data_IF_262575865157
#
_entry.id   IF_262575865157
#
_cell.length_a   1.000
_cell.length_b   1.000
_cell.length_c   1.000
_cell.angle_alpha   90.00
_cell.angle_beta   90.00
_cell.angle_gamma   90.00
#
_symmetry.space_group_name_H-M   'P 1'
#
loop_
_entity.id
_entity.type
_entity.pdbx_description
1 polymer ?
#
# COMPACT_ATOMS: atom_id res chain seq x y z
N UNK A 1 -14.58 3.91 -5.74
CA UNK A 1 -14.02 5.09 -6.36
C UNK A 1 -13.12 5.49 -4.99
N UNK A 2 -13.30 5.71 -3.95
CA UNK A 2 -11.85 6.09 -3.58
C UNK A 2 -10.55 5.00 -3.73
N UNK A 3 -10.15 3.90 -3.65
CA UNK A 3 -9.08 2.81 -3.67
C UNK A 3 -8.85 3.28 -5.18
N UNK A 4 -9.34 3.35 -6.14
CA UNK A 4 -9.28 3.78 -7.68
C UNK A 4 -8.66 5.11 -7.97
N UNK A 5 -9.66 5.66 -7.13
CA UNK A 5 -9.14 7.31 -7.17
C UNK A 5 -8.26 7.93 -6.16
N UNK A 6 -7.72 7.27 -5.21
CA UNK A 6 -6.19 7.35 -4.82
C UNK A 6 -5.59 6.28 -5.14
N UNK A 7 -5.80 5.01 -6.16
CA UNK A 7 -4.56 4.98 -7.53
C UNK A 7 -3.97 5.73 -8.06
N UNK A 8 -5.33 6.60 -8.80
CA UNK A 8 -5.53 7.71 -9.77
C UNK A 8 -4.08 9.09 -9.27
N UNK A 9 -4.14 9.38 -7.85
CA UNK A 9 -3.25 10.07 -7.43
C UNK A 9 -1.71 9.95 -7.28
N UNK A 10 -1.60 8.35 -7.64
CA UNK A 10 -0.80 7.93 -7.65
C UNK A 10 0.23 8.35 -9.26
N UNK A 11 -0.89 8.22 -10.22
CA UNK A 11 -0.72 8.53 -11.64
C UNK A 11 -0.58 10.19 -11.43
N UNK A 12 -0.94 10.56 -10.74
CA UNK A 12 -1.02 12.21 -11.12
C UNK A 12 0.98 12.48 -11.02
N UNK A 13 1.51 11.75 -10.14
CA UNK A 13 3.06 11.45 -9.82
C UNK A 13 3.88 10.66 -10.39
N UNK A 14 4.05 11.44 -12.17
CA UNK A 14 4.63 10.47 -12.65
C UNK A 14 5.90 9.54 -12.37
N UNK A 15 6.84 10.43 -10.88
CA UNK A 15 8.01 9.65 -10.30
C UNK A 15 7.76 8.24 -9.72
N UNK A 16 6.93 8.77 -8.63
CA UNK A 16 6.07 7.44 -8.20
C UNK A 16 5.70 6.43 -8.77
N UNK A 17 4.62 6.76 -9.60
CA UNK A 17 4.03 6.12 -11.09
C UNK A 17 5.11 5.27 -11.69
N UNK A 18 6.22 5.60 -11.87
CA UNK A 18 8.01 5.30 -12.18
C UNK A 18 8.18 4.04 -10.99
N UNK A 19 8.48 4.79 -10.21
CA UNK A 19 9.13 3.22 -9.04
C UNK A 19 7.74 1.99 -8.98
N UNK A 20 6.27 2.35 -8.67
CA UNK A 20 5.97 1.52 -9.04
C UNK A 20 5.61 0.34 -10.02
N UNK A 21 6.08 1.09 -11.13
CA UNK A 21 5.84 0.34 -12.32
C UNK A 21 7.53 -0.53 -12.29
N UNK A 22 8.12 0.08 -11.86
CA UNK A 22 9.57 -0.52 -12.16
C UNK A 22 9.00 -2.05 -11.20
N UNK A 23 8.52 -1.75 -10.19
CA UNK A 23 8.60 -2.65 -9.10
C UNK A 23 7.78 -3.80 -9.47
N UNK A 24 6.72 -3.21 -10.56
CA UNK A 24 5.71 -4.28 -11.16
C UNK A 24 6.64 -5.19 -11.91
N UNK A 25 7.12 -4.46 -12.76
CA UNK A 25 8.00 -5.21 -13.93
C UNK A 25 8.89 -6.04 -13.11
N UNK A 26 9.98 -5.76 -12.27
CA UNK A 26 10.66 -6.31 -11.46
C UNK A 26 9.83 -7.67 -10.56
N UNK A 27 8.72 -7.68 -9.71
CA UNK A 27 8.23 -9.03 -8.83
C UNK A 27 7.36 -9.90 -10.04
N UNK A 28 7.52 -9.25 -11.22
CA UNK A 28 6.87 -10.32 -12.45
C UNK A 28 8.01 -10.96 -12.74
N UNK A 29 9.46 -10.45 -13.24
CA UNK A 29 10.19 -11.31 -14.07
C UNK A 29 11.36 -12.27 -12.99
N UNK A 30 11.54 -11.68 -11.14
CA UNK A 30 12.77 -11.85 -10.39
C UNK A 30 11.72 -13.37 -10.22
N UNK A 31 10.77 -13.79 -9.83
CA UNK A 31 10.88 -15.13 -9.71
C UNK A 31 10.49 -16.76 -10.40
N UNK A 32 11.31 -16.47 -11.56
CA UNK A 32 11.72 -17.70 -12.62
C UNK A 32 13.19 -17.88 -12.96
N UNK A 33 13.67 -17.38 -11.47
CA UNK A 33 15.16 -17.77 -11.87
C UNK A 33 15.75 -19.33 -11.58
N UNK A 34 14.61 -20.45 -11.07
CA UNK A 34 15.42 -21.93 -11.38
C UNK A 34 15.31 -22.65 -12.79
N UNK A 35 14.41 -21.99 -13.28
CA UNK A 35 14.05 -22.57 -14.43
C UNK A 35 15.04 -22.14 -16.01
N UNK A 36 15.49 -20.88 -15.83
CA UNK A 36 16.31 -20.35 -16.66
C UNK A 36 17.07 -19.19 -15.91
N UNK A 37 18.58 -19.83 -16.47
CA UNK A 37 19.73 -18.77 -15.49
C UNK A 37 19.56 -17.28 -16.78
N UNK A 38 19.49 -17.56 -18.11
CA UNK A 38 19.34 -16.09 -18.30
C UNK A 38 18.65 -15.73 -17.63
N UNK A 39 17.30 -15.79 -17.29
CA UNK A 39 16.36 -14.89 -17.18
C UNK A 39 16.68 -14.43 -15.66
N UNK A 40 17.20 -15.04 -15.13
CA UNK A 40 18.05 -15.00 -13.34
C UNK A 40 18.92 -13.44 -13.42
N UNK A 41 19.84 -13.86 -14.35
CA UNK A 41 20.55 -12.39 -14.65
C UNK A 41 19.75 -11.58 -15.04
N UNK A 42 18.60 -11.44 -16.29
CA UNK A 42 17.70 -10.59 -16.43
C UNK A 42 17.22 -9.71 -15.23
N UNK A 43 16.36 -10.57 -14.42
CA UNK A 43 16.22 -10.42 -13.12
C UNK A 43 17.15 -9.48 -12.15
N UNK A 44 18.23 -9.62 -12.08
CA UNK A 44 19.16 -8.95 -11.52
C UNK A 44 19.25 -7.56 -11.63
N UNK A 45 19.63 -7.94 -13.14
CA UNK A 45 20.23 -6.58 -13.79
C UNK A 45 19.45 -5.46 -13.52
N UNK A 46 17.89 -5.76 -13.68
CA UNK A 46 16.78 -4.76 -13.34
C UNK A 46 16.43 -4.85 -12.18
N UNK A 47 16.58 -5.61 -11.13
CA UNK A 47 15.97 -5.38 -9.64
C UNK A 47 17.75 -4.40 -8.89
N UNK A 48 18.56 -5.19 -9.05
CA UNK A 48 19.48 -4.53 -8.44
C UNK A 48 20.05 -3.02 -8.47
N UNK A 49 19.79 -2.26 -9.77
CA UNK A 49 20.10 -0.76 -9.83
C UNK A 49 18.73 0.14 -9.41
N UNK A 50 17.50 -0.94 -9.21
CA UNK A 50 16.37 -0.38 -8.64
C UNK A 50 16.66 -0.44 -7.34
N UNK A 51 17.16 -1.05 -6.71
CA UNK A 51 17.58 -1.73 -4.94
C UNK A 51 17.91 -0.44 -4.94
N UNK A 52 19.52 -0.29 -5.02
CA UNK A 52 20.50 0.81 -5.31
C UNK A 52 19.37 1.78 -5.00
N UNK A 53 19.00 2.18 -5.94
CA UNK A 53 18.28 3.76 -5.92
C UNK A 53 17.15 3.85 -4.94
N UNK A 54 16.67 2.62 -4.97
CA UNK A 54 15.21 2.86 -3.33
C UNK A 54 15.81 3.17 -2.36
N UNK A 55 17.38 2.52 -2.10
CA UNK A 55 17.76 2.76 -0.90
C UNK A 55 18.46 4.00 -0.60
N UNK A 56 19.17 4.69 -1.80
CA UNK A 56 20.05 5.62 -1.74
C UNK A 56 18.50 6.75 -1.42
N UNK A 57 17.25 6.56 -2.31
CA UNK A 57 16.20 7.31 -2.18
C UNK A 57 15.76 7.67 -0.50
N UNK A 58 15.44 6.52 -0.40
CA UNK A 58 15.28 6.30 1.28
C UNK A 58 16.12 6.85 2.34
N UNK A 59 17.99 6.67 2.19
CA UNK A 59 18.39 7.50 2.69
C UNK A 59 18.51 8.68 2.49
N UNK A 60 18.57 9.50 1.69
CA UNK A 60 18.29 10.81 1.51
C UNK A 60 17.07 11.01 1.82
N UNK A 61 15.73 10.48 1.97
CA UNK A 61 14.84 10.95 2.58
C UNK A 61 14.96 11.01 4.05
N UNK A 62 15.77 10.25 4.79
CA UNK A 62 16.11 10.08 6.09
C UNK A 62 16.58 11.83 6.75
N UNK A 63 18.05 11.48 5.48
CA UNK A 63 18.76 13.08 5.96
C UNK A 63 18.47 14.16 5.56
N UNK A 64 17.36 14.34 4.13
CA UNK A 64 17.03 15.85 4.21
C UNK A 64 15.75 16.25 4.29
N UNK A 65 15.23 15.16 5.21
CA UNK A 65 13.56 15.59 5.51
C UNK A 65 12.78 16.44 4.69
N UNK A 66 13.32 16.64 3.50
CA UNK A 66 12.85 17.33 1.93
C UNK A 66 11.62 16.27 1.01
N UNK A 67 11.15 16.67 0.69
CA UNK A 67 10.32 15.65 -0.21
C UNK A 67 10.88 15.25 -1.38
N UNK A 68 11.03 13.76 -1.85
CA UNK A 68 12.04 13.87 -2.55
C UNK A 68 11.65 14.10 -3.73
N UNK A 69 10.03 13.64 -4.23
CA UNK A 69 9.56 14.41 -5.17
C UNK A 69 9.85 15.78 -5.78
N UNK A 70 10.56 16.68 -4.86
CA UNK A 70 10.38 17.96 -5.45
C UNK A 70 11.40 18.49 -5.60
N UNK A 71 13.11 17.21 -6.03
CA UNK A 71 14.33 17.73 -6.33
C UNK A 71 13.72 18.01 -8.03
N UNK A 72 14.52 18.16 -8.67
CA UNK A 72 15.23 18.52 -10.14
C UNK A 72 15.21 16.79 -11.08
N UNK A 73 14.18 16.56 -11.85
CA UNK A 73 14.45 15.44 -12.39
C UNK A 73 15.87 14.81 -13.29
N UNK A 74 16.68 15.84 -13.18
CA UNK A 74 18.41 15.58 -13.63
C UNK A 74 19.02 14.93 -12.23
N UNK A 75 18.59 16.02 -10.90
CA UNK A 75 19.54 15.92 -9.80
C UNK A 75 18.77 14.15 -9.50
N UNK A 76 17.76 13.74 -9.74
CA UNK A 76 17.47 12.36 -9.57
C UNK A 76 18.41 11.09 -10.17
N UNK A 77 18.25 11.47 -11.40
CA UNK A 77 19.16 10.90 -12.35
C UNK A 77 20.88 10.93 -12.45
N UNK A 78 21.13 12.04 -11.40
CA UNK A 78 22.88 12.03 -10.90
C UNK A 78 22.72 10.94 -9.64
N UNK A 79 21.69 11.16 -9.07
CA UNK A 79 21.55 10.79 -7.46
C UNK A 79 21.45 8.99 -8.09
N UNK A 80 20.91 8.75 -9.35
CA UNK A 80 21.01 6.86 -9.35
C UNK A 80 22.09 6.70 -9.76
N UNK A 81 23.01 7.53 -11.10
CA UNK A 81 24.35 6.95 -11.20
C UNK A 81 25.30 7.51 -10.29
N UNK A 82 25.26 7.78 -9.31
CA UNK A 82 25.90 8.28 -8.11
C UNK A 82 25.59 7.09 -6.79
N UNK A 83 24.66 6.33 -7.02
CA UNK A 83 24.04 5.48 -5.69
C UNK A 83 24.72 4.05 -6.16
N UNK A 84 25.22 4.11 -7.28
CA UNK A 84 25.41 2.56 -8.03
C UNK A 84 26.99 2.13 -7.47
N UNK A 85 27.91 3.53 -7.35
CA UNK A 85 29.37 2.74 -6.74
C UNK A 85 29.54 3.28 -5.86
N UNK A 86 28.55 4.04 -4.97
CA UNK A 86 28.59 4.07 -3.42
C UNK A 86 27.84 3.44 -2.81
N UNK A 87 27.31 2.14 -3.10
CA UNK A 87 26.46 1.18 -2.28
C UNK A 87 27.47 -0.03 -2.55
N UNK A 88 28.45 0.27 -3.79
CA UNK A 88 29.36 -1.26 -3.25
C UNK A 88 30.41 -0.71 -2.25
N UNK A 89 30.23 0.47 -1.85
CA UNK A 89 31.10 0.89 -0.75
C UNK A 89 30.50 0.56 0.84
N UNK A 90 29.05 0.32 0.61
CA UNK A 90 28.18 0.52 1.69
C UNK A 90 27.67 -0.82 1.68
N UNK A 91 28.51 -2.18 1.40
CA UNK A 91 28.03 -3.24 1.29
C UNK A 91 27.62 -4.10 3.07
N UNK A 92 28.38 -3.93 4.23
CA UNK A 92 27.75 -3.81 5.26
C UNK A 92 26.69 -3.44 5.91
N UNK A 93 26.21 -1.83 5.72
CA UNK A 93 25.23 -1.22 5.91
C UNK A 93 24.16 -1.82 5.58
N UNK A 94 23.99 -2.37 4.32
CA UNK A 94 23.53 -2.98 3.65
C UNK A 94 22.60 -4.55 3.97
N UNK A 95 23.49 -5.30 4.65
CA UNK A 95 22.83 -6.21 5.07
C UNK A 95 21.72 -6.14 6.22
N UNK A 96 22.15 -4.97 7.18
CA UNK A 96 21.58 -4.55 8.04
C UNK A 96 20.42 -3.65 7.68
N UNK A 97 20.12 -3.13 6.79
CA UNK A 97 18.94 -2.44 6.27
C UNK A 97 18.18 -3.24 5.59
N UNK A 98 19.10 -4.25 5.10
CA UNK A 98 17.95 -5.79 4.22
C UNK A 98 17.28 -6.16 5.51
N UNK A 99 17.66 -6.61 6.46
CA UNK A 99 17.19 -7.59 7.80
C UNK A 99 15.72 -6.49 8.24
N UNK A 100 16.03 -5.37 8.24
CA UNK A 100 15.00 -4.07 8.95
C UNK A 100 14.07 -4.24 7.75
N UNK A 101 14.02 -3.93 6.25
CA UNK A 101 13.87 -4.18 5.80
C UNK A 101 12.46 -4.79 5.32
N UNK A 102 12.65 -6.58 5.72
CA UNK A 102 11.92 -7.63 5.95
C UNK A 102 10.54 -7.68 6.56
N UNK A 103 11.45 -6.95 7.75
CA UNK A 103 10.82 -6.96 9.13
C UNK A 103 9.44 -5.81 8.82
N UNK A 104 9.76 -4.74 8.10
CA UNK A 104 9.27 -3.72 7.98
C UNK A 104 8.58 -3.70 7.07
N UNK A 105 8.28 -4.58 6.23
CA UNK A 105 7.48 -5.14 5.13
C UNK A 105 6.40 -5.66 5.18
N UNK A 106 5.98 -6.78 6.33
CA UNK A 106 5.43 -7.68 6.76
C UNK A 106 4.46 -6.42 7.83
N UNK A 107 5.02 -5.70 8.83
CA UNK A 107 4.71 -4.66 9.54
C UNK A 107 3.56 -3.79 8.62
N UNK A 108 4.86 -3.27 7.49
CA UNK A 108 3.48 -2.15 6.51
C UNK A 108 2.37 -2.50 5.90
N UNK A 109 2.58 -3.73 4.73
CA UNK A 109 1.76 -4.36 4.76
C UNK A 109 0.67 -4.68 4.95
N UNK A 110 1.06 -5.82 7.00
CA UNK A 110 -0.27 -6.09 7.18
C UNK A 110 -0.98 -4.89 8.43
N UNK A 111 -0.27 -3.81 8.90
CA UNK A 111 -0.63 -2.51 9.00
C UNK A 111 -1.68 -1.87 8.11
N UNK A 112 -1.21 -1.76 6.99
CA UNK A 112 -1.98 -1.09 5.94
C UNK A 112 -3.22 -2.04 5.56
N UNK A 113 -3.33 -2.95 5.22
CA UNK A 113 -4.41 -4.09 4.71
C UNK A 113 -5.06 -4.01 5.73
N UNK A 114 -4.87 -4.55 7.23
CA UNK A 114 -6.18 -4.37 8.40
C UNK A 114 -6.69 -3.16 8.40
N UNK A 115 -6.06 -1.56 8.45
CA UNK A 115 -6.54 -0.46 8.50
C UNK A 115 -7.42 0.05 7.07
N UNK A 116 -6.96 -0.73 6.02
CA UNK A 116 -7.63 -0.35 5.07
C UNK A 116 -9.15 -1.51 5.19
N UNK A 117 -9.17 -2.30 5.51
CA UNK A 117 -10.58 -3.27 5.63
C UNK A 117 -10.88 -2.55 7.09
N UNK A 118 -10.65 -1.77 7.73
CA UNK A 118 -11.24 -0.90 8.65
C UNK A 118 -12.23 -0.07 8.20
N UNK A 119 -11.37 0.83 6.85
CA UNK A 119 -12.09 1.81 6.29
C UNK A 119 -13.20 1.20 5.39
N UNK A 120 -12.92 0.27 4.87
CA UNK A 120 -13.90 0.12 3.77
C UNK A 120 -15.48 -0.27 4.56
N UNK A 121 -14.70 -1.54 5.45
CA UNK A 121 -16.24 -2.05 6.75
C UNK A 121 -16.96 -0.33 6.98
N UNK A 122 -16.04 0.09 7.42
CA UNK A 122 -16.52 1.59 8.28
C UNK A 122 -17.58 2.50 7.42
N UNK A 123 -17.34 2.61 5.78
CA UNK A 123 -18.04 2.92 5.09
C UNK A 123 -19.13 2.37 4.53
N UNK A 124 -18.87 0.58 4.11
CA UNK A 124 -20.05 0.11 4.29
C UNK A 124 -21.08 0.43 4.82
N UNK A 125 -20.30 0.46 6.31
CA UNK A 125 -22.18 0.36 7.74
C UNK A 125 -22.31 1.74 7.73
N UNK A 126 -21.49 2.97 7.35
CA UNK A 126 -22.27 3.96 7.44
C UNK A 126 -23.15 4.12 6.41
N UNK A 127 -22.96 3.95 5.03
CA UNK A 127 -23.84 3.60 4.51
C UNK A 127 -25.38 3.23 4.41
N UNK A 128 -24.74 2.50 5.39
CA UNK A 128 -26.29 1.02 5.91
C UNK A 128 -26.86 2.41 7.11
N UNK A 129 -26.10 2.63 7.93
CA UNK A 129 -27.03 3.86 9.13
C UNK A 129 -28.01 4.82 8.40
N UNK A 130 -27.46 5.22 7.63
CA UNK A 130 -28.37 6.66 6.72
C UNK A 130 -29.88 5.74 6.24
N UNK A 131 -30.25 5.06 6.48
CA UNK A 131 -31.67 3.84 6.11
C UNK A 131 -31.97 3.73 7.06
N UNK A 132 -33.83 3.22 6.79
CA UNK A 132 -34.46 2.91 7.51
C UNK A 132 -33.99 2.00 8.43
N UNK A 133 -35.24 1.71 9.48
CA UNK A 133 -35.32 0.14 10.39
C UNK A 133 -34.55 -1.15 9.94
N UNK A 134 -34.80 -1.31 8.12
CA UNK A 134 -34.80 -2.52 7.99
C UNK A 134 -33.22 -2.77 7.66
N UNK A 135 -32.19 -1.76 7.88
CA UNK A 135 -30.91 -1.38 7.89
C UNK A 135 -29.95 -2.16 8.76
N UNK A 136 -30.96 -1.91 10.30
CA UNK A 136 -30.39 -2.63 11.84
C UNK A 136 -30.18 -4.30 11.68
N UNK A 137 -31.30 -4.96 10.67
CA UNK A 137 -31.23 -6.26 10.28
C UNK A 137 -29.96 -6.63 9.14
N UNK A 138 -29.94 -5.70 8.24
CA UNK A 138 -28.37 -6.17 7.37
C UNK A 138 -27.73 -5.60 8.29
N UNK A 139 -27.09 -5.15 8.92
CA UNK A 139 -26.05 -4.97 9.25
C UNK A 139 -25.92 -6.06 10.53
N UNK A 140 -26.80 -6.63 11.04
CA UNK A 140 -26.73 -7.81 11.55
C UNK A 140 -25.98 -9.20 10.64
N UNK A 141 -26.91 -9.06 9.38
CA UNK A 141 -26.78 -10.07 8.56
C UNK A 141 -25.30 -9.76 8.73
N UNK A 142 -24.68 -8.96 7.82
CA UNK A 142 -23.17 -8.60 7.88
C UNK A 142 -22.29 -8.91 8.62
N UNK A 143 -22.43 -8.51 9.95
CA UNK A 143 -21.84 -8.82 10.96
C UNK A 143 -21.58 -10.07 11.19
N UNK A 144 -22.39 -10.97 11.38
CA UNK A 144 -22.76 -12.44 11.56
C UNK A 144 -22.63 -13.33 10.00
N UNK A 145 -22.87 -12.78 9.56
CA UNK A 145 -22.44 -13.62 7.76
C UNK A 145 -21.18 -13.28 7.91
N UNK A 146 -20.51 -12.08 7.80
CA UNK A 146 -19.19 -12.00 7.46
C UNK A 146 -17.84 -12.80 8.28
N UNK A 147 -18.57 -12.87 9.60
CA UNK A 147 -17.59 -14.02 10.75
C UNK A 147 -18.11 -15.46 10.47
N UNK A 148 -19.25 -15.46 9.96
CA UNK A 148 -19.56 -17.04 9.57
C UNK A 148 -18.61 -17.69 8.27
N UNK A 149 -18.66 -16.93 7.38
CA UNK A 149 -18.20 -16.69 6.39
C UNK A 149 -16.36 -17.13 6.20
N UNK A 150 -15.96 -15.98 7.05
CA UNK A 150 -14.17 -15.98 7.67
C UNK A 150 -13.81 -17.64 8.39
N UNK A 151 -14.74 -18.09 9.43
CA UNK A 151 -14.43 -18.92 10.09
C UNK A 151 -14.64 -20.37 8.94
N UNK A 152 -16.21 -20.03 8.43
CA UNK A 152 -15.38 -21.46 7.30
C UNK A 152 -14.74 -21.51 5.88
N UNK A 153 -14.23 -20.15 5.85
CA UNK A 153 -13.23 -20.27 5.26
C UNK A 153 -11.55 -20.65 5.75
N UNK A 154 -11.56 -20.58 6.90
CA UNK A 154 -10.34 -20.78 7.55
C UNK A 154 -10.28 -22.26 7.52
N UNK A 155 -11.52 -22.52 8.20
CA UNK A 155 -12.09 -24.19 8.52
C UNK A 155 -11.90 -25.11 6.93
N UNK A 156 -12.28 -24.25 5.55
CA UNK A 156 -12.01 -25.49 4.67
C UNK A 156 -10.67 -25.32 3.85
N UNK A 157 -9.91 -24.38 4.51
CA UNK A 157 -8.60 -24.49 4.57
C UNK A 157 -7.61 -25.99 5.24
N UNK A 158 -7.79 -25.79 6.26
CA UNK A 158 -7.47 -26.81 7.14
C UNK A 158 -7.94 -27.96 6.76
N UNK A 159 -9.54 -28.36 6.57
CA UNK A 159 -9.99 -29.55 5.58
C UNK A 159 -9.40 -29.63 4.34
N UNK A 160 -9.33 -28.75 3.80
CA UNK A 160 -9.72 -28.95 1.61
C UNK A 160 -8.73 -29.55 1.39
N UNK A 161 -7.15 -29.51 1.83
CA UNK A 161 -6.29 -31.07 1.41
C UNK A 161 -6.74 -32.10 1.53
N UNK A 162 -7.81 -32.34 2.84
CA UNK A 162 -8.47 -33.84 3.01
C UNK A 162 -9.79 -34.06 2.48
N UNK A 163 -10.30 -33.28 1.78
CA UNK A 163 -11.27 -33.33 0.67
C UNK A 163 -11.41 -33.33 -0.85
N UNK A 164 -10.51 -32.59 -1.17
CA UNK A 164 -10.14 -31.61 -2.40
C UNK A 164 -8.86 -32.49 -2.89
N UNK A 165 -8.68 -33.51 -4.24
CA UNK A 165 -7.39 -34.04 -4.37
C UNK A 165 -7.02 -32.83 -5.27
N UNK A 166 -6.34 -31.99 -4.56
CA UNK A 166 -5.62 -31.52 -5.99
C UNK A 166 -4.19 -31.78 -6.34
N UNK A 167 -4.01 -32.82 -6.77
CA UNK A 167 -2.97 -33.57 -7.55
C UNK A 167 -3.38 -33.37 -8.82
N UNK A 168 -4.66 -33.38 -9.39
CA UNK A 168 -4.79 -32.55 -10.98
C UNK A 168 -3.94 -31.18 -10.93
N UNK A 169 -3.87 -30.69 -9.95
CA UNK A 169 -3.21 -29.33 -10.64
C UNK A 169 -1.80 -29.07 -10.05
N UNK A 170 -1.27 -29.48 -8.59
CA UNK A 170 0.05 -29.33 -8.68
C UNK A 170 0.70 -30.48 -8.82
N UNK A 171 0.50 -31.57 -9.56
CA UNK A 171 0.93 -32.72 -9.75
C UNK A 171 1.49 -33.67 -8.40
N UNK A 172 1.59 -33.78 -7.73
CA UNK A 172 1.88 -33.93 -6.19
C UNK A 172 0.82 -33.57 -4.73
N UNK A 173 0.77 -34.61 -4.14
CA UNK A 173 -0.22 -34.11 -3.04
C UNK A 173 0.01 -33.21 -2.18
N UNK A 174 -0.51 -32.46 -1.72
CA UNK A 174 -0.07 -31.26 -0.80
C UNK A 174 -0.30 -31.84 0.78
N UNK A 175 0.94 -32.11 1.52
CA UNK A 175 0.72 -32.35 2.78
C UNK A 175 1.42 -31.04 3.75
N UNK A 176 0.14 -30.65 3.64
CA UNK A 176 0.38 -29.38 4.53
C UNK A 176 1.28 -29.33 6.33
N UNK A 177 1.98 -28.66 6.60
CA UNK A 177 2.68 -29.06 7.75
C UNK A 177 1.92 -28.48 8.79
N UNK A 178 1.53 -29.32 9.87
CA UNK A 178 0.88 -29.66 10.88
C UNK A 178 0.55 -27.80 12.00
N UNK A 179 1.84 -27.41 11.86
CA UNK A 179 2.25 -26.02 12.59
C UNK A 179 1.67 -24.74 11.13
N UNK A 180 1.02 -25.05 10.46
CA UNK A 180 0.74 -23.93 9.49
C UNK A 180 -1.02 -23.98 9.64
N UNK A 181 -1.74 -25.17 9.83
CA UNK A 181 -2.85 -25.32 10.32
C UNK A 181 -2.86 -24.43 11.87
N UNK A 182 -2.25 -24.51 12.84
CA UNK A 182 -2.34 -23.94 14.09
C UNK A 182 -2.83 -22.34 14.18
N UNK A 183 -1.67 -22.06 12.72
CA UNK A 183 -1.91 -20.19 12.13
C UNK A 183 -3.91 -20.09 12.26
N UNK A 184 -3.89 -20.89 11.26
CA UNK A 184 -5.68 -20.95 11.17
C UNK A 184 -6.45 -20.83 12.18
N UNK A 185 -6.49 -21.95 12.88
CA UNK A 185 -6.90 -22.13 14.89
C UNK A 185 -6.94 -20.78 15.36
N UNK A 186 -5.79 -20.18 15.41
CA UNK A 186 -5.10 -18.99 16.33
C UNK A 186 -5.68 -17.83 15.92
N UNK A 187 -6.27 -17.53 14.50
CA UNK A 187 -6.86 -16.39 13.87
C UNK A 187 -8.30 -16.54 13.91
N UNK A 188 -9.07 -17.50 13.80
CA UNK A 188 -9.82 -17.70 14.24
C UNK A 188 -10.32 -17.89 15.51
N UNK A 189 -9.79 -18.05 16.51
CA UNK A 189 -9.48 -18.12 18.02
C UNK A 189 -9.28 -16.32 18.32
N UNK A 190 -8.84 -15.39 17.55
CA UNK A 190 -8.58 -13.67 17.67
C UNK A 190 -9.79 -13.22 17.27
N UNK A 191 -10.82 -13.58 15.89
CA UNK A 191 -11.55 -13.35 15.32
C UNK A 191 -12.18 -13.20 16.24
N UNK A 192 -12.85 -14.60 16.78
CA UNK A 192 -13.60 -14.92 17.99
C UNK A 192 -14.05 -14.00 19.39
N UNK A 193 -12.52 -14.30 19.56
CA UNK A 193 -11.87 -12.92 20.63
C UNK A 193 -12.66 -11.54 20.52
N UNK A 194 -12.48 -11.02 19.72
CA UNK A 194 -12.81 -10.06 18.92
C UNK A 194 -14.12 -9.17 18.34
N UNK A 195 -14.85 -10.51 18.38
CA UNK A 195 -16.23 -10.85 18.25
C UNK A 195 -16.91 -10.72 19.45
N UNK A 196 -16.66 -11.24 20.44
CA UNK A 196 -16.60 -10.93 21.77
C UNK A 196 -16.41 -9.91 22.79
N UNK A 197 -15.54 -9.11 22.42
CA UNK A 197 -15.36 -7.85 22.31
C UNK A 197 -16.02 -6.59 22.13
N UNK A 198 -16.79 -6.89 20.53
CA UNK A 198 -17.52 -5.85 19.78
C UNK A 198 -18.97 -6.24 20.49
N UNK A 199 -19.63 -7.43 20.89
CA UNK A 199 -20.65 -7.99 21.42
C UNK A 199 -20.55 -7.05 23.05
N UNK A 200 -19.64 -7.20 23.94
CA UNK A 200 -19.34 -6.59 24.85
C UNK A 200 -19.16 -4.81 24.48
N UNK A 201 -19.28 -4.16 23.49
CA UNK A 201 -18.95 -2.77 23.24
C UNK A 201 -20.17 -2.42 22.96
N UNK A 202 -21.07 -3.14 22.32
CA UNK A 202 -22.24 -2.77 21.82
C UNK A 202 -23.26 -3.32 22.62
N UNK A 203 -23.00 -3.99 23.83
CA UNK A 203 -25.02 -4.31 24.80
C UNK A 203 -25.95 -2.92 24.68
N UNK A 204 -26.65 -2.86 24.18
CA UNK A 204 -27.82 -2.01 23.63
C UNK A 204 -28.01 -1.19 22.16
N UNK A 205 -27.09 -1.26 21.65
CA UNK A 205 -26.84 -0.58 20.75
C UNK A 205 -27.08 -1.64 18.93
N UNK A 206 -26.80 -0.81 17.89
CA UNK A 206 -27.03 -1.50 16.39
C UNK A 206 -25.96 -2.32 15.92
N UNK A 207 -26.13 -3.86 15.87
CA UNK A 207 -24.67 -4.17 14.94
C UNK A 207 -23.33 -3.53 14.38
N UNK A 208 -22.17 -3.83 14.87
CA UNK A 208 -21.01 -3.10 13.68
C UNK A 208 -20.83 -4.14 12.33
N UNK A 209 -21.76 -3.80 11.15
CA UNK A 209 -21.18 -4.56 9.79
C UNK A 209 -20.27 -4.35 9.59
N UNK A 210 -19.24 -3.42 9.72
CA UNK A 210 -18.04 -3.48 9.39
C UNK A 210 -17.11 -4.41 10.12
N UNK A 211 -17.84 -5.14 11.29
CA UNK A 211 -16.44 -6.18 11.96
C UNK A 211 -16.43 -7.61 10.97
N UNK A 212 -17.54 -7.62 10.06
CA UNK A 212 -18.11 -8.64 9.25
C UNK A 212 -16.83 -8.96 8.41
N UNK A 213 -17.00 -7.65 7.45
CA UNK A 213 -16.15 -7.26 6.27
C UNK A 213 -14.69 -7.58 7.00
N UNK A 214 -14.05 -6.73 7.75
CA UNK A 214 -12.71 -7.28 8.54
C UNK A 214 -12.48 -8.52 8.72
N UNK A 215 -13.95 -9.31 8.83
CA UNK A 215 -13.18 -10.55 9.58
C UNK A 215 -12.81 -11.45 8.06
N UNK A 216 -13.90 -11.35 6.87
CA UNK A 216 -13.55 -11.50 5.75
C UNK A 216 -11.95 -11.58 5.43
N UNK A 217 -11.94 -10.01 5.31
CA UNK A 217 -10.28 -9.49 4.49
C UNK A 217 -9.21 -10.45 5.34
N UNK A 218 -9.44 -10.33 6.95
CA UNK A 218 -8.55 -10.98 8.05
C UNK A 218 -8.43 -12.79 7.16
N UNK A 219 -9.18 -13.04 7.12
CA UNK A 219 -8.99 -14.55 7.08
C UNK A 219 -8.76 -14.81 5.09
N UNK A 220 -8.99 -13.65 4.62
CA UNK A 220 -8.76 -14.03 3.09
C UNK A 220 -7.25 -13.67 2.94
N UNK A 221 -6.52 -12.58 3.87
CA UNK A 221 -4.83 -12.10 3.89
C UNK A 221 -4.04 -13.42 4.69
N UNK A 222 -4.67 -13.83 5.68
CA UNK A 222 -4.04 -14.80 6.78
C UNK A 222 -3.92 -16.45 5.21
N UNK A 223 -4.66 -16.97 4.74
CA UNK A 223 -5.00 -17.85 4.21
C UNK A 223 -3.81 -17.68 2.84
N UNK A 224 -3.37 -16.33 2.43
CA UNK A 224 -2.80 -15.58 1.61
C UNK A 224 -1.04 -15.90 1.98
N UNK A 225 -0.95 -15.71 3.23
CA UNK A 225 0.07 -15.24 4.11
C UNK A 225 1.04 -16.82 4.17
N UNK A 226 -0.10 -17.58 4.72
CA UNK A 226 0.09 -19.39 4.91
C UNK A 226 0.65 -19.99 3.70
N UNK A 227 -0.42 -19.83 2.80
CA UNK A 227 0.39 -20.26 1.47
C UNK A 227 1.58 -19.79 0.95
N UNK A 228 1.96 -18.27 0.65
CA UNK A 228 3.30 -18.00 1.02
C UNK A 228 4.59 -18.47 1.62
N UNK A 229 3.99 -18.70 2.51
CA UNK A 229 5.15 -19.35 3.63
C UNK A 229 5.40 -20.49 3.40
N UNK A 230 3.98 -21.74 3.17
CA UNK A 230 4.26 -22.99 2.45
C UNK A 230 5.17 -22.79 1.43
N UNK A 231 4.73 -22.41 0.50
CA UNK A 231 5.43 -22.44 -1.23
C UNK A 231 6.89 -21.96 -0.32
N UNK A 232 7.41 -20.90 0.24
CA UNK A 232 8.86 -20.50 0.90
C UNK A 232 9.76 -21.63 1.23
N UNK A 233 8.75 -22.48 1.94
CA UNK A 233 9.33 -24.21 2.44
C UNK A 233 9.71 -25.10 2.05
N UNK A 234 8.71 -25.20 0.36
CA UNK A 234 8.52 -26.25 -0.08
C UNK A 234 9.60 -25.72 -1.28
N UNK A 235 9.80 -24.87 -1.70
CA UNK A 235 10.86 -24.54 -2.82
C UNK A 235 12.25 -24.20 -2.00
N UNK A 236 12.20 -24.33 -1.15
CA UNK A 236 13.75 -24.74 -0.65
C UNK A 236 14.53 -25.87 -0.15
N UNK A 237 13.41 -27.43 -0.70
CA UNK A 237 13.53 -28.48 -0.22
C UNK A 237 13.31 -29.71 -1.57
N UNK A 238 12.57 -28.84 -2.14
CA UNK A 238 12.02 -29.93 -3.11
C UNK A 238 12.25 -29.69 -4.87
N UNK A 239 12.49 -30.97 -5.52
CA UNK A 239 12.87 -30.49 -6.96
C UNK A 239 12.35 -29.34 -7.83
N UNK A 240 12.60 -28.36 -8.41
CA UNK A 240 12.33 -27.10 -9.17
C UNK A 240 11.28 -27.28 -9.83
N UNK A 241 11.18 -28.80 -10.14
CA UNK A 241 10.22 -29.08 -11.59
C UNK A 241 8.77 -29.12 -10.64
N UNK A 242 8.70 -29.81 -9.41
CA UNK A 242 7.52 -30.22 -8.72
C UNK A 242 6.34 -28.94 -8.38
N UNK A 243 7.02 -27.30 -8.62
CA UNK A 243 5.64 -26.48 -8.19
C UNK A 243 5.53 -25.73 -9.45
N UNK A 244 5.87 -26.12 -10.59
CA UNK A 244 6.30 -25.35 -11.93
C UNK A 244 4.97 -25.01 -12.57
N UNK A 245 3.84 -25.26 -12.45
CA UNK A 245 2.42 -24.68 -12.80
C UNK A 245 2.08 -23.49 -13.04
N UNK A 246 2.37 -23.13 -14.32
CA UNK A 246 1.79 -21.56 -14.60
C UNK A 246 0.86 -21.06 -13.53
N UNK A 247 -0.31 -21.88 -13.11
CA UNK A 247 -1.43 -21.81 -11.95
C UNK A 247 -1.24 -21.67 -10.82
N UNK A 248 -0.17 -21.97 -9.89
CA UNK A 248 0.66 -21.79 -8.56
C UNK A 248 1.59 -20.43 -8.74
N UNK A 249 1.97 -19.99 -9.67
CA UNK A 249 2.60 -18.98 -9.64
C UNK A 249 1.49 -17.47 -10.05
N UNK A 250 0.64 -17.72 -10.71
CA UNK A 250 -0.60 -16.66 -10.48
C UNK A 250 -1.36 -16.68 -9.71
N UNK A 251 -1.90 -17.93 -8.93
CA UNK A 251 -2.20 -18.04 -8.07
C UNK A 251 -1.50 -17.14 -6.81
N UNK A 252 -0.30 -17.34 -6.58
CA UNK A 252 0.53 -16.44 -5.55
C UNK A 252 0.84 -14.55 -5.86
N UNK A 253 1.05 -14.52 -7.17
CA UNK A 253 1.73 -12.94 -7.85
C UNK A 253 0.22 -12.39 -7.82
N UNK A 254 -0.73 -12.66 -8.18
CA UNK A 254 -2.01 -12.44 -8.22
C UNK A 254 -2.30 -11.17 -7.06
N UNK A 255 -2.72 -12.13 -6.14
CA UNK A 255 -3.07 -11.07 -4.49
C UNK A 255 -2.28 -10.31 -4.07
N UNK A 256 -0.69 -11.15 -4.23
CA UNK A 256 0.62 -10.16 -3.72
C UNK A 256 0.85 -8.88 -4.39
N UNK A 257 0.19 -8.79 -5.83
CA UNK A 257 0.36 -7.40 -6.62
C UNK A 257 -0.98 -6.80 -5.96
N UNK A 258 -2.24 -7.37 -5.60
CA UNK A 258 -3.71 -6.66 -5.05
C UNK A 258 -3.29 -6.18 -3.88
N UNK A 259 -2.44 -6.89 -2.84
CA UNK A 259 -1.72 -6.64 -1.15
C UNK A 259 -0.94 -5.20 -1.46
N UNK A 260 -0.33 -5.61 -1.90
CA UNK A 260 1.22 -3.80 -2.63
C UNK A 260 0.15 -3.00 -3.08
N UNK A 261 -0.97 -2.87 -4.14
CA UNK A 261 -1.79 -2.41 -4.51
C UNK A 261 -2.73 -1.26 -3.68
N UNK A 262 -2.66 -2.09 -2.79
CA UNK A 262 -4.29 -2.06 -1.14
C UNK A 262 -3.65 -1.14 -0.59
N UNK A 263 -2.14 -1.30 -0.27
CA UNK A 263 -1.19 -1.03 0.86
C UNK A 263 -1.10 0.79 0.24
N UNK A 264 -0.71 0.58 -1.29
CA UNK A 264 -0.49 1.57 -1.52
C UNK A 264 -1.72 2.33 -1.49
N UNK A 265 -2.51 2.16 -1.97
CA UNK A 265 -3.91 3.01 -1.96
C UNK A 265 -4.66 3.45 -0.80
N UNK A 266 -4.03 2.47 -0.06
CA UNK A 266 -4.62 2.47 1.75
C UNK A 266 -3.83 4.13 2.48
N UNK A 267 -2.39 3.83 2.04
CA UNK A 267 -1.12 5.00 2.30
C UNK A 267 -1.80 6.23 1.81
N UNK A 268 -1.77 6.12 0.45
CA UNK A 268 -2.17 7.46 -0.49
C UNK A 268 -3.36 7.89 0.09
N UNK A 269 -4.21 8.02 0.93
CA UNK A 269 -5.23 8.33 1.29
C UNK A 269 -5.32 8.64 2.74
N UNK A 270 -6.37 9.06 3.90
CA UNK A 270 -6.35 9.58 5.00
C UNK A 270 -5.34 9.71 5.70
N UNK A 271 -4.81 7.93 5.75
CA UNK A 271 -3.47 7.43 6.65
C UNK A 271 -1.76 7.94 6.52
N UNK A 272 -1.71 8.20 5.23
CA UNK A 272 -0.56 8.80 5.64
C UNK A 272 -0.25 10.33 6.19
N UNK A 273 -1.01 11.22 6.44
CA UNK A 273 -1.02 12.18 7.07
C UNK A 273 -1.61 12.21 8.44
N UNK A 274 -2.03 11.09 9.08
CA UNK A 274 -1.84 10.83 10.16
C UNK A 274 -0.65 10.15 11.05
N UNK A 275 -0.09 9.27 9.83
CA UNK A 275 1.12 8.44 10.31
C UNK A 275 2.13 9.53 9.84
N UNK A 276 1.91 10.75 9.51
CA UNK A 276 3.05 11.66 9.74
C UNK A 276 3.49 12.42 10.29
N UNK A 277 1.70 12.75 10.98
CA UNK A 277 1.36 13.38 12.21
C UNK A 277 1.98 12.73 13.41
N UNK A 278 1.86 11.50 13.40
CA UNK A 278 2.25 11.02 14.23
C UNK A 278 3.73 10.33 14.59
N UNK A 279 4.25 10.22 13.70
CA UNK A 279 6.13 9.96 13.12
C UNK A 279 6.26 11.73 12.19
N UNK A 280 6.32 12.89 13.17
CA UNK A 280 6.95 14.12 12.63
C UNK A 280 8.24 14.02 12.19
N UNK A 281 9.07 12.85 11.68
CA UNK A 281 10.29 13.09 10.93
C UNK A 281 9.87 12.50 9.51
N UNK A 282 8.76 11.74 9.46
CA UNK A 282 8.88 10.76 7.79
C UNK A 282 7.99 11.38 7.37
N UNK A 283 8.14 11.85 6.25
CA UNK A 283 6.91 12.24 4.84
C UNK A 283 6.10 10.86 4.54
N UNK A 284 4.78 11.38 4.29
CA UNK A 284 4.64 10.59 3.15
C UNK A 284 5.04 9.94 2.11
N UNK A 285 5.83 10.56 1.23
CA UNK A 285 6.66 10.09 0.08
C UNK A 285 8.12 9.01 1.13
N UNK A 286 8.30 9.67 1.87
CA UNK A 286 9.89 8.88 2.74
C UNK A 286 8.73 7.12 3.08
N UNK A 287 7.59 6.93 3.57
CA UNK A 287 7.13 5.85 4.01
C UNK A 287 6.69 4.99 3.10
N UNK A 288 5.95 5.67 1.84
CA UNK A 288 6.07 4.82 0.45
C UNK A 288 7.31 4.60 0.03
N UNK A 289 8.49 5.17 0.22
CA UNK A 289 9.88 4.68 -0.73
C UNK A 289 10.48 3.70 0.14
N UNK A 290 9.81 4.04 1.54
CA UNK A 290 10.33 3.00 2.61
C UNK A 290 9.37 1.48 2.15
N UNK A 291 8.08 1.51 2.25
CA UNK A 291 7.19 0.39 1.54
C UNK A 291 7.69 -0.76 0.41
N UNK A 292 8.02 0.74 -0.93
CA UNK A 292 8.30 0.06 -1.82
C UNK A 292 9.40 -1.00 -2.01
N UNK A 293 10.77 -0.53 -1.01
CA UNK A 293 12.28 -0.73 -0.85
C UNK A 293 12.18 -2.06 0.10
N UNK A 294 11.05 -1.66 0.87
CA UNK A 294 11.41 -3.14 1.85
C UNK A 294 10.48 -4.57 0.99
N UNK A 295 9.31 -4.20 0.10
CA UNK A 295 9.02 -5.28 -0.96
C UNK A 295 10.37 -5.34 -1.91
N UNK A 296 10.67 -4.97 -2.54
CA UNK A 296 12.23 -4.87 -3.35
C UNK A 296 13.08 -6.09 -2.98
N UNK A 297 13.65 -5.30 -1.60
CA UNK A 297 14.33 -6.07 -1.03
C UNK A 297 13.83 -7.45 -0.19
N UNK A 298 13.17 -7.65 0.26
CA UNK A 298 12.27 -9.00 0.07
C UNK A 298 12.27 -10.06 -0.97
N UNK A 299 11.94 -9.91 -2.28
CA UNK A 299 12.10 -10.24 -3.29
C UNK A 299 12.94 -10.94 -3.73
N UNK A 300 13.76 -9.68 -3.84
CA UNK A 300 15.91 -9.67 -4.02
C UNK A 300 16.26 -10.82 -3.53
N UNK A 301 16.23 -11.03 -2.14
CA UNK A 301 16.65 -11.87 -1.27
C UNK A 301 16.25 -13.20 -1.38
N UNK A 302 14.77 -13.31 -1.67
CA UNK A 302 14.05 -14.40 -1.72
C UNK A 302 14.48 -15.01 -3.28
N UNK A 303 14.87 -14.54 -4.08
CA UNK A 303 14.77 -14.69 -5.46
C UNK A 303 16.25 -14.93 -6.13
N UNK A 304 17.14 -14.39 -4.91
CA UNK A 304 18.74 -14.46 -5.28
C UNK A 304 19.60 -15.04 -5.88
N UNK A 305 19.96 -15.65 -7.42
CA UNK A 305 20.56 -16.50 -7.50
C UNK A 305 21.82 -16.88 -6.85
N UNK A 306 21.83 -17.42 -5.81
CA UNK A 306 23.22 -17.33 -4.74
C UNK A 306 23.66 -18.06 -5.00
N UNK A 307 23.55 -19.60 -6.21
CA UNK A 307 24.31 -20.42 -6.50
C UNK A 307 25.37 -20.40 -7.61
N UNK A 308 25.12 -19.36 -8.35
CA UNK A 308 25.54 -18.68 -9.88
C UNK A 308 26.77 -17.81 -9.24
N UNK A 309 26.23 -16.82 -8.20
CA UNK A 309 27.71 -15.89 -7.97
C UNK A 309 28.31 -16.71 -7.14
N UNK A 310 27.78 -17.95 -5.94
CA UNK A 310 28.74 -18.02 -5.08
C UNK A 310 29.67 -18.88 -5.82
N UNK A 311 29.52 -19.13 -6.98
CA UNK A 311 31.01 -20.18 -8.61
C UNK A 311 31.49 -18.71 -8.43
N UNK A 312 31.53 -17.88 -8.96
CA UNK A 312 31.94 -16.91 -9.51
C UNK A 312 33.30 -16.22 -8.77
N UNK A 313 32.99 -16.37 -7.08
CA UNK A 313 33.90 -15.81 -6.03
C UNK A 313 34.41 -14.49 -6.30
N UNK A 314 33.69 -13.41 -6.66
CA UNK A 314 34.28 -11.95 -7.08
C UNK A 314 34.14 -11.21 -5.85
N UNK A 315 35.37 -10.65 -5.49
CA UNK A 315 35.89 -10.02 -3.98
C UNK A 315 34.85 -8.99 -3.59
N UNK A 316 34.49 -8.45 -4.59
CA UNK A 316 33.31 -7.13 -4.59
C UNK A 316 31.75 -7.70 -3.95
N UNK A 317 31.84 -9.07 -4.01
CA UNK A 317 30.30 -9.83 -3.86
C UNK A 317 30.80 -10.17 -2.65
N UNK A 318 31.48 -10.37 -1.88
CA UNK A 318 31.97 -10.93 -0.38
C UNK A 318 30.37 -10.83 0.34
N UNK A 319 29.26 -9.81 0.69
CA UNK A 319 27.84 -9.55 0.86
C UNK A 319 26.86 -10.72 0.81
N UNK A 320 27.32 -10.92 -0.40
CA UNK A 320 26.30 -12.21 -1.09
C UNK A 320 26.50 -13.41 -0.18
N UNK A 321 27.32 -13.77 0.67
CA UNK A 321 27.70 -15.00 1.43
C UNK A 321 27.17 -14.75 2.73
N UNK A 322 26.81 -13.45 3.26
CA UNK A 322 26.06 -12.90 4.42
C UNK A 322 24.61 -12.90 4.07
N UNK A 323 24.50 -12.27 3.00
CA UNK A 323 22.70 -12.60 2.11
C UNK A 323 22.30 -14.20 2.48
N UNK A 324 23.41 -14.71 1.55
CA UNK A 324 22.89 -16.29 2.04
C UNK A 324 22.40 -16.68 2.97
N UNK A 325 22.97 -16.39 4.11
CA UNK A 325 22.70 -17.03 5.55
C UNK A 325 21.12 -16.66 5.47
N UNK A 326 21.14 -15.44 5.53
CA UNK A 326 19.31 -14.73 5.24
C UNK A 326 18.88 -15.36 5.04
N UNK A 327 18.58 -16.22 4.01
CA UNK A 327 18.16 -17.45 3.38
C UNK A 327 18.13 -18.71 3.31
N UNK A 328 19.04 -18.82 4.59
CA UNK A 328 19.22 -20.63 5.47
C UNK A 328 17.89 -21.29 5.56
N UNK A 329 17.87 -22.12 6.09
CA UNK A 329 16.54 -22.81 5.86
C UNK A 329 16.25 -22.41 7.74
N UNK A 330 16.93 -22.01 8.23
CA UNK A 330 16.54 -22.10 10.05
C UNK A 330 16.08 -20.56 9.80
N UNK A 331 17.07 -19.77 9.42
CA UNK A 331 16.44 -18.17 9.57
C UNK A 331 15.08 -17.95 8.94
N UNK A 332 15.00 -18.73 7.98
CA UNK A 332 13.73 -18.54 6.98
C UNK A 332 12.61 -19.49 7.89
N UNK A 333 12.59 -20.17 8.44
CA UNK A 333 11.55 -20.77 9.49
C UNK A 333 11.46 -19.09 11.13
N UNK A 334 12.38 -19.27 11.38
CA UNK A 334 12.46 -17.80 12.34
C UNK A 334 11.49 -16.75 11.88
N UNK A 335 12.19 -16.39 10.82
CA UNK A 335 11.62 -15.37 9.77
C UNK A 335 10.30 -15.61 9.83
N UNK A 336 9.90 -16.72 9.21
CA UNK A 336 8.34 -16.86 9.21
C UNK A 336 7.87 -17.06 10.09
N UNK A 337 7.67 -17.39 11.39
CA UNK A 337 7.41 -17.68 12.90
C UNK A 337 7.01 -16.44 13.50
N UNK A 338 8.10 -15.33 13.36
CA UNK A 338 8.43 -13.93 13.74
C UNK A 338 6.99 -13.01 12.72
N UNK A 339 7.08 -13.24 11.46
CA UNK A 339 6.15 -12.40 10.72
C UNK A 339 5.17 -13.05 11.26
N UNK A 340 4.32 -14.32 11.30
CA UNK A 340 3.15 -14.17 11.92
C UNK A 340 2.74 -14.16 13.25
N UNK A 341 3.89 -13.74 14.88
CA UNK A 341 3.34 -13.97 15.63
C UNK A 341 3.61 -11.96 15.59
N UNK A 342 4.23 -11.08 14.25
CA UNK A 342 3.74 -9.93 14.42
C UNK A 342 2.22 -9.80 13.91
N UNK A 343 1.88 -10.39 12.76
CA UNK A 343 0.65 -10.23 12.45
C UNK A 343 -0.18 -10.28 13.04
N UNK A 344 -0.01 -11.55 13.94
CA UNK A 344 -1.44 -11.85 14.87
C UNK A 344 -1.14 -10.58 15.92
N UNK A 345 -0.25 -10.13 16.65
CA UNK A 345 -0.23 -9.01 17.43
C UNK A 345 -0.96 -7.95 16.62
N UNK A 346 -0.51 -7.62 15.73
CA UNK A 346 -1.02 -6.13 14.41
C UNK A 346 -2.67 -6.32 14.79
N UNK A 347 -3.13 -7.56 14.58
CA UNK A 347 -4.46 -8.12 14.23
C UNK A 347 -5.11 -7.59 15.61
N UNK A 348 -4.76 -8.42 16.97
CA UNK A 348 -5.06 -7.73 17.84
C UNK A 348 -5.30 -6.29 18.51
N UNK A 349 -4.00 -5.59 18.47
CA UNK A 349 -3.66 -4.67 18.24
C UNK A 349 -4.60 -3.32 17.67
N UNK A 350 -5.05 -3.80 16.37
CA UNK A 350 -5.65 -2.93 15.43
C UNK A 350 -6.88 -3.33 15.44
N UNK A 351 -7.45 -4.55 15.56
CA UNK A 351 -8.64 -4.61 15.78
C UNK A 351 -9.52 -4.18 17.19
N UNK A 352 -8.53 -4.04 18.36
CA UNK A 352 -9.00 -3.91 19.53
C UNK A 352 -9.49 -2.12 19.24
N UNK A 353 -8.30 -1.51 18.99
CA UNK A 353 -8.18 -0.13 19.08
C UNK A 353 -9.26 0.36 17.81
N UNK A 354 -9.61 -0.21 16.57
CA UNK A 354 -10.62 0.14 15.57
C UNK A 354 -11.71 0.03 16.52
N UNK A 355 -12.07 -0.69 16.97
CA UNK A 355 -13.24 -1.38 17.86
C UNK A 355 -13.78 -0.15 18.35
N UNK A 356 -12.54 0.39 19.28
CA UNK A 356 -12.81 1.56 20.97
C UNK A 356 -12.88 2.98 20.13
N UNK A 357 -12.11 2.68 18.83
CA UNK A 357 -12.32 4.13 18.00
C UNK A 357 -13.89 3.96 17.21
N UNK A 358 -14.06 3.06 16.70
CA UNK A 358 -15.14 3.50 15.92
C UNK A 358 -16.52 3.55 17.49
N UNK A 359 -16.44 2.97 18.31
CA UNK A 359 -17.26 3.20 19.30
C UNK A 359 -17.35 4.06 20.01
N UNK A 360 -16.36 5.15 20.35
CA UNK A 360 -16.17 6.25 20.74
C UNK A 360 -16.83 7.57 19.93
N UNK A 361 -16.53 7.49 18.13
CA UNK A 361 -17.07 8.57 17.15
C UNK A 361 -18.45 8.22 16.71
N UNK A 362 -18.77 6.89 17.49
CA UNK A 362 -20.67 6.97 17.55
C UNK A 362 -21.25 7.40 18.32
N UNK A 363 -20.42 7.72 20.43
CA UNK A 363 -20.96 7.88 21.46
C UNK A 363 -20.75 9.69 21.36
N UNK A 364 -20.06 10.32 20.47
CA UNK A 364 -20.11 12.33 20.07
C UNK A 364 -21.49 12.12 19.53
N UNK A 365 -22.14 13.17 20.05
CA UNK A 365 -23.66 13.33 19.03
C UNK A 365 -23.22 13.64 17.89
N UNK A 366 -24.29 13.70 16.78
CA UNK A 366 -24.04 14.12 15.80
C UNK A 366 -24.81 15.70 15.52
N UNK A 367 -24.42 16.62 16.40
CA UNK A 367 -24.71 17.35 16.93
C UNK A 367 -23.87 18.64 15.87
N UNK A 368 -22.38 18.57 15.61
CA UNK A 368 -21.37 18.79 14.45
C UNK A 368 -21.92 18.77 13.04
N UNK A 369 -22.78 17.53 12.79
CA UNK A 369 -23.09 17.83 11.37
C UNK A 369 -24.70 18.12 10.67
N UNK A 370 -24.97 19.01 11.37
CA UNK A 370 -26.25 19.43 11.46
C UNK A 370 -25.88 21.36 11.16
N UNK A 371 -25.21 21.79 12.05
CA UNK A 371 -24.80 23.28 11.92
C UNK A 371 -23.89 23.64 10.96
N UNK A 372 -23.07 22.67 10.53
CA UNK A 372 -22.28 23.03 9.08
C UNK A 372 -23.28 22.66 8.06
N UNK A 373 -24.08 21.63 7.46
CA UNK A 373 -24.83 21.58 6.57
C UNK A 373 -26.38 22.89 6.87
N UNK A 374 -26.62 23.60 7.58
CA UNK A 374 -27.38 24.31 7.74
C UNK A 374 -26.96 26.09 7.36
N UNK A 375 -25.36 26.40 7.36
CA UNK A 375 -25.08 27.40 6.71
C UNK A 375 -24.54 27.42 5.28
N UNK A 376 -25.32 26.44 4.45
CA UNK A 376 -24.70 26.32 2.96
C UNK A 376 -26.00 26.23 1.86
N UNK A 377 -27.39 26.07 2.48
CA UNK A 377 -28.67 25.93 1.70
C UNK A 377 -29.65 26.66 2.74
N UNK A 378 -29.31 28.31 2.53
CA UNK A 378 -30.43 29.36 1.97
C UNK A 378 -30.13 29.76 0.93
N UNK A 379 -30.85 29.78 -0.38
CA UNK A 379 -31.03 30.51 -1.09
C UNK A 379 -31.67 32.35 -0.47
N UNK A 380 -30.73 33.25 -1.15
CA UNK A 380 -31.14 34.86 -0.79
C UNK A 380 -32.39 34.82 -1.64
N UNK A 381 -33.58 34.38 -1.55
CA UNK A 381 -34.79 35.07 -2.74
C UNK A 381 -34.38 36.51 -2.89
N UNK A 382 -33.73 36.95 -3.84
CA UNK A 382 -33.46 38.10 -4.36
C UNK A 382 -34.98 38.28 -5.07
N UNK A 383 -35.83 39.58 -4.11
CA UNK A 383 -36.75 40.02 -4.79
C UNK A 383 -36.19 41.11 -6.11
N UNK A 384 -36.77 41.04 -6.77
CA UNK A 384 -36.42 41.47 -8.34
C UNK A 384 -37.52 41.59 -8.46
N UNK A 385 -38.42 43.07 -8.16
CA UNK A 385 -39.25 44.32 -8.81
C UNK A 385 -38.33 44.18 -10.12
N UNK A 386 -40.10 44.01 -11.11
CA UNK A 386 -39.72 44.32 -12.30
C UNK A 386 -40.06 45.85 -12.47
N UNK A 387 -38.73 46.87 -13.32
CA UNK A 387 -39.07 48.26 -13.26
C UNK A 387 -39.88 48.47 -15.03
N UNK A 388 -40.38 49.06 -14.99
CA UNK A 388 -41.18 49.27 -16.73
C UNK A 388 -40.42 49.93 -17.94
N UNK A 389 -40.44 49.13 -19.17
CA UNK A 389 -40.16 49.18 -20.64
C UNK A 389 -40.54 50.87 -20.70
N UNK A 390 -39.38 51.55 -21.39
CA UNK A 390 -39.40 53.16 -21.96
C UNK A 390 -37.99 53.31 -22.83
N UNK A 391 -38.36 52.44 -23.67
CA UNK A 391 -38.65 53.65 -25.23
C UNK A 391 -37.13 53.88 -25.99
N UNK A 392 -36.77 53.70 -27.29
CA UNK A 392 -35.91 53.71 -27.90
C UNK A 392 -36.18 55.61 -28.36
N UNK A 393 -34.85 55.28 -28.33
CA UNK A 393 -34.25 56.93 -29.18
C UNK A 393 -32.82 56.42 -29.96
N UNK A 394 -33.52 56.68 -31.20
CA UNK A 394 -32.44 57.04 -32.02
C UNK A 394 -30.95 57.52 -31.99
N UNK A 395 -29.74 56.83 -32.88
CA UNK A 395 -28.72 56.97 -33.96
C UNK A 395 -28.62 58.71 -34.17
N UNK A 396 -27.33 58.91 -34.11
CA UNK A 396 -26.42 59.45 -34.97
C UNK A 396 -25.06 59.26 -35.28
N UNK A 397 -24.79 59.21 -37.24
CA UNK A 397 -23.47 59.70 -37.13
C UNK A 397 -22.70 60.63 -37.26
N UNK A 398 -21.25 60.58 -37.50
CA UNK A 398 -20.21 61.30 -37.70
C UNK A 398 -18.95 60.95 -37.20
N UNK A 399 -17.62 60.09 -37.89
CA UNK A 399 -16.92 60.46 -39.19
C UNK A 399 -16.22 61.56 -39.16
N UNK A 400 -14.86 61.70 -39.69
CA UNK A 400 -14.24 63.03 -40.07
C UNK A 400 -12.76 62.35 -39.55
N UNK A 401 -11.66 61.75 -39.81
CA UNK A 401 -10.49 62.34 -40.87
C UNK A 401 -9.23 62.89 -40.58
N UNK A 402 -8.38 62.68 -40.02
CA UNK A 402 -6.74 62.70 -40.95
C UNK A 402 -6.74 63.64 -40.68
N UNK A 403 -5.39 64.61 -39.94
CA UNK A 403 -4.48 65.10 -40.46
C UNK A 403 -3.35 65.44 -39.58
N UNK A 404 -2.33 65.70 -40.15
CA UNK A 404 -0.42 65.38 -40.22
C UNK A 404 -0.35 66.57 -39.31
N UNK A 405 1.05 66.15 -39.34
CA UNK A 405 2.48 67.31 -39.47
C UNK A 405 2.44 68.43 -37.89
N UNK A 406 3.91 67.91 -36.88
CA UNK A 406 5.09 67.64 -37.44
C UNK A 406 5.99 69.23 -36.93
N UNK A 407 7.39 69.51 -36.51
CA UNK A 407 7.80 70.48 -35.84
C UNK A 407 7.66 70.24 -34.03
N UNK A 408 8.53 70.41 -32.94
CA UNK A 408 10.51 70.19 -33.50
C UNK A 408 10.33 71.06 -32.15
N UNK A 409 11.63 70.52 -31.70
CA UNK A 409 12.57 71.94 -31.02
C UNK A 409 13.52 70.90 -29.31
N UNK A 410 14.36 70.66 -29.85
CA UNK A 410 15.60 70.56 -28.94
C UNK A 410 15.78 71.81 -27.30
N UNK A 411 15.76 71.42 -26.32
CA UNK A 411 17.10 72.31 -25.35
C UNK A 411 17.24 70.93 -24.71
N UNK A 412 18.29 70.02 -25.10
CA UNK A 412 19.58 70.28 -23.97
C UNK A 412 20.03 70.23 -22.87
N UNK A 413 20.82 69.30 -22.08
CA UNK A 413 21.85 69.25 -21.57
C UNK A 413 21.86 69.71 -19.62
N UNK A 414 22.70 68.64 -18.98
CA UNK A 414 23.88 68.79 -17.96
C UNK A 414 23.58 67.98 -16.53
N UNK A 415 23.95 67.29 -16.37
CA UNK A 415 25.17 67.13 -15.89
C UNK A 415 25.36 66.93 -14.68
N UNK A 416 25.66 66.12 -13.94
CA UNK A 416 27.21 65.84 -12.59
C UNK A 416 27.45 64.37 -12.45
N UNK A 417 28.39 64.12 -12.66
CA UNK A 417 29.17 63.16 -12.15
C UNK A 417 28.85 62.88 -10.93
N UNK A 418 29.55 61.55 -10.31
CA UNK A 418 30.27 60.63 -10.26
C UNK A 418 30.19 59.43 -10.02
#
# INVERSE_FOLDING_TARGET
MDTIDNLKKIGKNWRLTALVIWLLVGVAIIPFPKTNPIVSIIGILIFLPFLVFLMFLFLLSLISKKNIFEYSPWKIILFLLISLPIMLLLSIILVVLFAISIITYFFFTSWFIFYGCYLIGKRVDEKLVSGEKKHSFLRFIIFFGGLVVSLLLLFLFIIGPTIFDFSIILETPIVFPWYLNGVYLLVGGVLIGLTIVCIVYMFKKSFNGWFGIFAILVAFYTLFLVLKIYMGIVGTGTDPKELATIWAYLGVIIPDLFIIFYSLSTLMGSQAELLSKRIKRFGMDTIIIWLILSKVTYEFIHYFPYEIFNAINIPWFLWINELAILNDELINIVKNIAVLGFFILILIIIGIYEIQKYHKERKKPLQEGLDEKKEVTSPETSTYEPQPILEEESIEELDSADFNEENGINIEKSDDNI
#
